data_IF_484964262418
#
_entry.id   IF_484964262418
#
_cell.length_a   1.000
_cell.length_b   1.000
_cell.length_c   1.000
_cell.angle_alpha   90.00
_cell.angle_beta   90.00
_cell.angle_gamma   90.00
#
_symmetry.space_group_name_H-M   'P 1'
#
loop_
_entity.id
_entity.type
_entity.pdbx_description
1 polymer ?
#
# COMPACT_ATOMS: atom_id res chain seq x y z
N UNK A 1 29.93 -14.37 -6.34
CA UNK A 1 30.01 -12.65 -7.42
C UNK A 1 28.15 -13.02 -8.50
N UNK A 2 28.19 -14.03 -8.99
CA UNK A 2 26.80 -14.26 -10.01
C UNK A 2 25.36 -14.00 -9.07
N UNK A 3 25.53 -14.58 -7.93
CA UNK A 3 24.43 -14.10 -6.33
C UNK A 3 24.05 -13.20 -6.37
N UNK A 4 25.57 -12.26 -5.75
CA UNK A 4 25.45 -10.90 -5.00
C UNK A 4 25.11 -9.83 -6.17
N UNK A 5 25.36 -9.92 -7.65
CA UNK A 5 25.02 -9.35 -8.66
C UNK A 5 23.20 -8.96 -8.73
N UNK A 6 22.67 -10.15 -8.72
CA UNK A 6 21.20 -10.37 -8.88
C UNK A 6 20.59 -9.66 -7.55
N UNK A 7 21.28 -10.22 -6.30
CA UNK A 7 20.50 -9.43 -5.32
C UNK A 7 20.81 -7.89 -5.28
N UNK A 8 21.89 -7.23 -5.60
CA UNK A 8 22.25 -6.17 -5.84
C UNK A 8 20.90 -5.44 -7.20
N UNK A 9 20.96 -6.54 -8.54
CA UNK A 9 19.35 -5.83 -9.38
C UNK A 9 18.07 -5.96 -8.67
N UNK A 10 18.21 -7.03 -7.90
CA UNK A 10 16.66 -7.17 -6.93
C UNK A 10 16.37 -6.15 -6.36
N UNK A 11 17.57 -5.47 -5.34
CA UNK A 11 17.49 -4.35 -4.43
C UNK A 11 17.24 -3.45 -5.23
N UNK A 12 18.06 -2.83 -6.42
CA UNK A 12 17.84 -1.58 -7.29
C UNK A 12 16.26 -1.59 -7.68
N UNK A 13 15.87 -2.26 -8.64
CA UNK A 13 14.26 -2.84 -8.40
C UNK A 13 13.07 -2.57 -7.72
N UNK A 14 13.94 -3.22 -6.46
CA UNK A 14 12.77 -2.17 -5.40
C UNK A 14 13.11 -0.91 -4.98
N UNK A 15 13.90 -0.54 -4.63
CA UNK A 15 14.30 0.85 -4.23
C UNK A 15 13.75 1.75 -5.20
N UNK A 16 13.87 1.55 -6.76
CA UNK A 16 13.10 2.16 -7.96
C UNK A 16 11.48 1.82 -7.78
N UNK A 17 11.16 1.05 -7.10
CA UNK A 17 9.56 0.85 -7.05
C UNK A 17 9.34 1.58 -5.50
N UNK A 18 9.86 1.81 -5.01
CA UNK A 18 9.47 2.66 -3.43
C UNK A 18 10.03 4.31 -3.47
N UNK A 19 9.78 4.77 -4.90
CA UNK A 19 10.37 5.99 -4.96
C UNK A 19 9.10 7.01 -4.40
N UNK A 20 7.88 6.43 -4.50
CA UNK A 20 6.44 7.42 -4.41
C UNK A 20 6.63 7.26 -2.60
N UNK A 21 6.45 5.61 -2.00
CA UNK A 21 6.80 5.58 -0.78
C UNK A 21 8.07 6.68 -0.08
N UNK A 22 9.29 6.35 -0.70
CA UNK A 22 10.15 7.45 -0.29
C UNK A 22 10.21 8.90 -0.01
N UNK A 23 9.44 9.97 -1.42
CA UNK A 23 8.87 10.97 -1.33
C UNK A 23 7.81 11.21 0.11
N UNK A 24 6.91 10.17 0.31
CA UNK A 24 5.80 10.85 1.29
C UNK A 24 6.71 10.71 2.48
N UNK A 25 7.78 9.64 2.95
CA UNK A 25 8.42 10.22 4.14
C UNK A 25 9.59 11.03 4.18
N UNK A 26 10.23 11.36 2.90
CA UNK A 26 11.46 12.56 2.45
C UNK A 26 10.20 13.53 3.15
N UNK A 27 9.35 13.87 2.20
CA UNK A 27 8.26 14.97 2.95
C UNK A 27 8.04 15.23 4.09
N UNK A 28 7.37 13.93 5.04
CA UNK A 28 7.46 13.87 6.02
C UNK A 28 8.25 14.39 7.14
N UNK A 29 9.22 14.40 6.85
CA UNK A 29 10.65 14.63 7.49
C UNK A 29 11.32 15.75 7.28
N UNK A 30 11.06 16.78 5.97
CA UNK A 30 11.20 17.69 5.62
C UNK A 30 10.31 18.78 6.33
N UNK A 31 8.80 18.62 6.07
CA UNK A 31 7.89 19.51 6.76
C UNK A 31 8.06 19.51 8.28
N UNK A 32 8.55 18.24 8.98
CA UNK A 32 8.67 18.33 10.11
C UNK A 32 9.64 19.20 10.78
N UNK A 33 10.68 20.18 9.95
CA UNK A 33 11.82 20.56 10.06
C UNK A 33 11.76 21.92 9.38
N UNK A 34 11.16 22.27 8.42
CA UNK A 34 11.59 23.60 7.86
C UNK A 34 9.58 23.73 7.24
N UNK A 35 9.61 24.82 8.24
CA UNK A 35 7.93 25.42 8.46
C UNK A 35 8.09 26.67 6.90
N UNK A 36 6.68 25.78 6.73
CA UNK A 36 6.49 27.07 5.08
C UNK A 36 5.61 27.88 5.61
N UNK A 37 5.92 29.04 5.25
CA UNK A 37 5.04 30.49 5.93
C UNK A 37 3.51 30.43 5.18
N UNK A 38 3.02 30.79 5.72
CA UNK A 38 1.60 30.91 5.14
C UNK A 38 0.67 29.59 5.03
N UNK A 39 1.08 28.63 4.95
CA UNK A 39 0.54 27.13 4.47
C UNK A 39 0.33 26.16 5.74
N UNK A 40 -0.23 25.33 6.23
CA UNK A 40 0.07 24.01 7.02
C UNK A 40 0.32 23.14 6.42
N UNK A 41 1.22 22.49 7.52
CA UNK A 41 1.97 21.74 7.01
C UNK A 41 1.51 20.57 6.65
N UNK A 42 0.05 19.80 6.81
CA UNK A 42 -0.56 19.05 6.23
C UNK A 42 -1.05 19.43 4.74
N UNK A 43 -1.45 21.02 4.43
CA UNK A 43 -1.65 21.45 2.85
C UNK A 43 -0.06 21.47 2.22
N UNK A 44 0.70 21.62 2.82
CA UNK A 44 2.60 21.19 2.17
C UNK A 44 2.53 20.13 1.70
N UNK A 45 2.35 19.23 2.77
CA UNK A 45 2.43 17.56 2.28
C UNK A 45 1.66 17.07 1.08
N UNK A 46 0.23 17.48 1.19
CA UNK A 46 -0.29 17.64 0.13
C UNK A 46 0.06 17.92 -1.41
N UNK A 47 0.11 19.04 -1.43
CA UNK A 47 0.85 19.60 -2.57
C UNK A 47 2.30 19.10 -3.17
N UNK A 48 3.01 18.92 -1.91
CA UNK A 48 4.81 17.84 -2.71
C UNK A 48 4.13 16.92 -3.12
N UNK A 49 3.39 15.92 -2.89
CA UNK A 49 2.62 14.38 -3.46
C UNK A 49 1.84 14.86 -4.48
N UNK A 50 1.16 15.56 -4.59
CA UNK A 50 0.47 15.90 -6.39
C UNK A 50 1.95 16.38 -7.05
N UNK A 51 2.56 17.28 -6.82
CA UNK A 51 3.89 16.90 -7.36
C UNK A 51 4.71 16.11 -7.98
N UNK A 52 5.28 15.46 -6.72
CA UNK A 52 5.85 14.31 -6.91
C UNK A 52 4.85 13.36 -8.28
N UNK A 53 3.44 12.95 -8.02
CA UNK A 53 2.82 12.06 -8.39
C UNK A 53 2.80 12.56 -10.47
N UNK A 54 2.65 13.92 -10.30
CA UNK A 54 2.82 14.28 -11.60
C UNK A 54 3.64 14.07 -12.42
N UNK A 55 5.11 14.27 -11.44
CA UNK A 55 6.40 14.26 -11.99
C UNK A 55 6.80 12.91 -12.52
N UNK A 56 6.64 11.96 -11.78
CA UNK A 56 5.95 10.42 -12.02
C UNK A 56 5.56 10.19 -13.22
N UNK A 57 4.73 10.62 -13.46
CA UNK A 57 3.79 10.47 -14.06
C UNK A 57 4.51 10.75 -15.98
N UNK A 58 4.83 12.17 -15.74
CA UNK A 58 5.69 12.90 -17.11
C UNK A 58 6.24 12.09 -17.33
N UNK A 59 7.80 11.53 -16.42
CA UNK A 59 8.58 11.49 -16.32
C UNK A 59 8.52 9.55 -16.71
N UNK A 60 6.96 9.16 -17.08
CA UNK A 60 6.86 7.77 -17.56
C UNK A 60 7.43 6.91 -16.50
N UNK A 61 7.76 7.07 -15.12
CA UNK A 61 8.05 6.35 -14.16
C UNK A 61 6.61 5.63 -13.72
N UNK A 62 5.00 6.40 -14.15
CA UNK A 62 3.85 5.34 -13.95
C UNK A 62 3.54 6.13 -15.15
N UNK A 63 2.57 4.77 -15.65
CA UNK A 63 1.52 4.42 -16.67
C UNK A 63 0.27 5.55 -16.44
N UNK A 64 -0.98 5.79 -17.77
CA UNK A 64 -2.21 6.14 -17.32
C UNK A 64 -3.02 5.26 -16.66
N UNK A 65 -2.49 3.79 -16.72
CA UNK A 65 -3.55 2.56 -16.16
C UNK A 65 -3.27 2.78 -14.67
N UNK A 66 -1.47 2.67 -14.65
CA UNK A 66 -1.45 2.95 -12.95
C UNK A 66 -1.38 4.21 -12.33
N UNK A 67 -1.97 5.18 -12.44
CA UNK A 67 -2.40 6.45 -11.67
C UNK A 67 -4.09 5.98 -11.94
N UNK A 68 -4.48 5.43 -12.46
CA UNK A 68 -5.69 5.14 -12.17
C UNK A 68 -6.53 3.92 -10.90
N UNK A 69 -5.39 3.18 -10.99
CA UNK A 69 -4.89 2.04 -9.83
C UNK A 69 -4.87 2.88 -8.38
N UNK A 70 -3.83 3.67 -8.64
CA UNK A 70 -3.37 4.78 -7.51
C UNK A 70 -4.92 6.01 -6.95
N UNK A 71 -5.26 6.34 -7.77
CA UNK A 71 -6.08 6.98 -7.56
C UNK A 71 -7.47 6.21 -6.96
N UNK A 72 -7.78 5.14 -7.18
CA UNK A 72 -9.14 4.12 -6.41
C UNK A 72 -8.61 3.75 -5.11
N UNK A 73 -7.03 3.18 -5.13
CA UNK A 73 -6.32 3.17 -3.50
C UNK A 73 -6.87 4.43 -3.17
N UNK A 74 -6.07 6.08 -3.57
CA UNK A 74 -6.32 7.18 -2.29
C UNK A 74 -8.02 7.44 -1.86
N UNK A 75 -8.68 6.95 -2.62
CA UNK A 75 -10.07 7.33 -2.75
C UNK A 75 -10.26 5.98 -1.16
N UNK A 76 -9.79 4.87 -1.67
CA UNK A 76 -10.39 3.57 -0.25
C UNK A 76 -9.46 4.06 0.69
N UNK A 77 -7.85 4.77 0.65
CA UNK A 77 -7.26 4.79 2.00
C UNK A 77 -8.35 6.23 2.90
N UNK A 78 -8.90 7.12 2.13
CA UNK A 78 -9.27 8.45 2.57
C UNK A 78 -10.33 8.18 3.39
N UNK A 79 -11.50 7.07 2.64
CA UNK A 79 -12.22 6.50 3.45
C UNK A 79 -12.10 5.46 4.72
N UNK A 80 -11.28 5.03 4.44
CA UNK A 80 -10.90 4.38 5.87
C UNK A 80 -10.10 4.78 6.97
N UNK A 81 -9.59 5.69 6.38
CA UNK A 81 -8.79 7.18 7.57
C UNK A 81 -10.23 7.99 7.95
N UNK A 82 -11.28 8.33 7.22
CA UNK A 82 -12.11 8.97 7.91
C UNK A 82 -12.79 8.07 8.95
N UNK A 83 -13.22 6.53 8.65
CA UNK A 83 -13.93 6.03 9.70
C UNK A 83 -13.46 5.87 10.70
N UNK A 84 -11.66 5.16 10.81
CA UNK A 84 -10.76 5.20 11.48
C UNK A 84 -10.83 6.17 12.79
N UNK A 85 -10.68 7.72 11.85
CA UNK A 85 -10.89 8.86 12.72
C UNK A 85 -11.68 9.34 13.61
N UNK A 86 -12.67 8.55 13.04
CA UNK A 86 -14.42 8.57 13.57
C UNK A 86 -14.63 8.06 14.58
N UNK A 87 -14.08 6.55 14.99
CA UNK A 87 -13.92 5.98 15.71
C UNK A 87 -12.61 6.08 16.64
N UNK A 88 -11.89 6.60 16.86
CA UNK A 88 -10.98 7.24 17.85
C UNK A 88 -9.61 6.58 17.25
N UNK A 89 -9.65 5.54 16.57
CA UNK A 89 -8.05 4.78 16.55
C UNK A 89 -6.76 5.62 16.80
N UNK A 90 -6.78 6.56 15.28
CA UNK A 90 -5.82 7.68 15.56
C UNK A 90 -6.47 8.71 15.30
N UNK A 91 -5.76 10.02 15.22
CA UNK A 91 -6.03 11.30 14.86
C UNK A 91 -4.68 12.00 14.51
N UNK A 92 -5.51 12.81 13.37
CA UNK A 92 -4.84 14.34 12.97
C UNK A 92 -4.48 15.51 13.32
N UNK A 93 -3.41 15.45 14.91
CA UNK A 93 -4.04 16.69 15.58
C UNK A 93 -3.65 18.19 14.88
N UNK A 94 -2.68 18.24 13.58
CA UNK A 94 -2.34 19.67 12.76
C UNK A 94 -3.42 20.32 12.24
N UNK A 95 -3.68 21.65 12.08
CA UNK A 95 -4.42 22.11 11.61
C UNK A 95 -4.42 21.97 9.97
N UNK A 96 -5.10 22.09 8.64
CA UNK A 96 -5.23 22.19 7.39
C UNK A 96 -6.53 22.81 7.28
N UNK A 97 -6.46 23.48 5.68
CA UNK A 97 -7.19 23.52 5.15
C UNK A 97 -8.08 22.66 4.04
N UNK A 98 -7.29 21.32 4.17
CA UNK A 98 -7.98 20.15 3.18
C UNK A 98 -8.19 19.21 4.12
N UNK A 99 -8.60 19.38 5.10
CA UNK A 99 -9.09 18.49 5.87
C UNK A 99 -10.41 17.99 5.63
N UNK A 100 -11.27 16.85 5.38
CA UNK A 100 -12.37 15.92 5.34
C UNK A 100 -13.01 15.55 6.56
N UNK A 101 -13.92 15.97 7.40
CA UNK A 101 -14.25 15.33 8.63
C UNK A 101 -13.08 14.69 9.60
N UNK A 102 -11.84 15.70 10.21
CA UNK A 102 -10.86 15.99 10.96
C UNK A 102 -9.61 15.04 10.10
N UNK A 103 -9.88 14.32 8.69
CA UNK A 103 -8.60 13.79 8.25
C UNK A 103 -8.35 14.57 7.13
N UNK A 104 -6.80 14.92 6.86
CA UNK A 104 -6.04 15.96 5.61
C UNK A 104 -6.31 14.79 4.39
N UNK A 105 -6.60 15.69 3.46
CA UNK A 105 -6.38 14.28 1.67
C UNK A 105 -5.26 14.25 1.32
N UNK A 106 -3.88 14.44 2.29
CA UNK A 106 -2.53 13.75 2.16
C UNK A 106 -2.63 12.20 2.12
N UNK A 107 -3.53 11.98 3.28
CA UNK A 107 -3.77 10.43 4.10
C UNK A 107 -4.06 9.46 3.11
N UNK A 108 -4.66 9.69 2.06
CA UNK A 108 -5.23 8.79 1.44
C UNK A 108 -3.84 8.79 0.33
N UNK A 109 -2.87 9.46 -0.08
CA UNK A 109 -1.58 9.21 -0.84
C UNK A 109 -0.88 7.81 0.21
N UNK A 110 -0.78 7.21 1.20
CA UNK A 110 -0.29 6.50 2.20
C UNK A 110 -0.56 5.27 1.57
N UNK A 111 -1.91 4.78 1.36
CA UNK A 111 -2.30 3.93 0.66
C UNK A 111 -2.40 4.01 -1.20
N UNK A 112 -2.29 5.09 -1.37
CA UNK A 112 -1.50 5.23 -3.27
C UNK A 112 -0.29 4.67 -3.42
N UNK A 113 0.23 5.04 -2.37
CA UNK A 113 1.53 4.82 -2.47
C UNK A 113 2.29 3.06 -2.11
N UNK A 114 1.20 2.21 -1.72
CA UNK A 114 1.57 0.77 -1.85
C UNK A 114 0.80 0.08 -2.95
N UNK A 115 -0.07 0.90 -3.72
CA UNK A 115 -0.83 1.03 -4.61
C UNK A 115 0.49 1.41 -6.01
N UNK A 116 1.30 2.39 -6.14
CA UNK A 116 2.41 2.63 -7.19
C UNK A 116 3.33 1.24 -6.60
N UNK A 117 4.16 1.50 -5.50
CA UNK A 117 4.94 0.18 -5.01
C UNK A 117 4.73 -0.96 -6.23
N UNK A 118 3.46 -1.78 -5.79
CA UNK A 118 3.09 -2.87 -6.21
C UNK A 118 2.76 -2.92 -7.89
N UNK A 119 2.34 -1.47 -8.65
CA UNK A 119 2.26 -1.52 -9.97
C UNK A 119 3.70 -1.47 -10.59
N UNK A 120 4.56 -0.46 -9.76
CA UNK A 120 5.81 -0.47 -9.96
C UNK A 120 6.55 -1.57 -10.06
N UNK A 121 6.84 -2.53 -9.14
CA UNK A 121 7.62 -3.90 -8.52
C UNK A 121 7.18 -5.01 -9.76
N UNK A 122 5.69 -4.93 -9.76
CA UNK A 122 5.34 -6.09 -10.93
C UNK A 122 5.77 -5.82 -12.15
N UNK A 123 5.73 -4.64 -12.88
CA UNK A 123 6.33 -4.54 -14.13
C UNK A 123 7.58 -4.14 -14.51
N UNK A 124 8.57 -4.24 -13.23
CA UNK A 124 9.94 -3.90 -13.14
C UNK A 124 11.08 -5.67 -13.06
N UNK A 125 9.96 -6.29 -12.32
CA UNK A 125 10.10 -7.55 -12.24
C UNK A 125 9.68 -8.64 -13.02
N UNK A 126 8.27 -8.42 -13.90
CA UNK A 126 7.47 -9.06 -14.93
C UNK A 126 7.29 -9.63 -14.19
N UNK A 127 6.69 -9.38 -12.74
CA UNK A 127 5.65 -10.66 -11.93
C UNK A 127 4.81 -11.15 -12.99
N UNK A 128 4.65 -12.65 -12.33
CA UNK A 128 3.48 -13.23 -12.72
C UNK A 128 2.82 -13.78 -11.57
N UNK A 129 1.88 -14.58 -11.38
CA UNK A 129 1.16 -15.37 -10.27
C UNK A 129 0.72 -16.84 -11.11
N UNK A 130 1.05 -17.81 -10.46
CA UNK A 130 0.13 -19.41 -10.87
C UNK A 130 -0.12 -19.48 -9.40
N UNK A 131 -1.38 -20.57 -9.80
CA UNK A 131 -2.15 -20.94 -8.59
C UNK A 131 -2.73 -20.00 -7.93
N UNK A 132 -3.39 -19.25 -8.66
CA UNK A 132 -4.63 -18.79 -7.94
C UNK A 132 -5.87 -19.00 -7.60
N UNK A 133 -6.29 -18.97 -6.42
CA UNK A 133 -7.42 -19.90 -6.06
C UNK A 133 -8.93 -19.11 -6.56
N UNK A 134 -8.78 -18.22 -8.03
CA UNK A 134 -9.76 -18.30 -8.57
C UNK A 134 -10.73 -17.12 -8.43
N UNK A 135 -11.52 -16.54 -9.09
CA UNK A 135 -12.45 -14.94 -8.37
C UNK A 135 -12.87 -14.98 -7.13
N UNK A 136 -14.00 -16.02 -6.95
CA UNK A 136 -14.86 -16.02 -6.15
C UNK A 136 -14.28 -16.15 -4.40
N UNK A 137 -13.45 -16.99 -4.20
CA UNK A 137 -12.09 -17.58 -2.89
C UNK A 137 -11.83 -16.24 -2.66
N UNK A 138 -11.07 -15.46 -3.18
CA UNK A 138 -10.19 -14.38 -3.74
C UNK A 138 -11.25 -13.22 -2.91
N UNK A 139 -12.47 -12.79 -3.47
CA UNK A 139 -13.10 -11.84 -3.49
C UNK A 139 -14.19 -11.90 -2.07
N UNK A 140 -14.24 -13.26 -1.51
CA UNK A 140 -14.95 -13.32 -0.23
C UNK A 140 -13.90 -13.49 0.58
N UNK A 141 -12.91 -13.73 0.40
CA UNK A 141 -11.74 -13.10 1.76
C UNK A 141 -11.51 -11.97 2.18
N UNK A 142 -11.59 -11.17 0.67
CA UNK A 142 -11.23 -9.97 0.46
C UNK A 142 -12.51 -9.27 1.70
N UNK A 143 -13.75 -9.14 0.94
CA UNK A 143 -14.78 -8.83 1.71
C UNK A 143 -14.71 -9.33 2.83
N UNK A 144 -14.82 -10.61 3.52
CA UNK A 144 -14.22 -10.56 4.98
C UNK A 144 -13.21 -9.91 5.58
N UNK A 145 -11.99 -9.53 5.21
CA UNK A 145 -11.09 -9.44 5.56
C UNK A 145 -11.76 -7.72 5.94
N UNK A 146 -12.20 -6.94 4.73
CA UNK A 146 -12.73 -5.49 4.81
C UNK A 146 -14.07 -5.53 6.01
N UNK A 147 -15.17 -6.45 5.93
CA UNK A 147 -16.17 -6.57 6.93
C UNK A 147 -15.14 -6.56 8.46
N UNK A 148 -14.47 -7.59 8.86
CA UNK A 148 -13.72 -7.31 9.99
C UNK A 148 -13.16 -6.03 9.92
N UNK A 149 -12.47 -5.55 9.45
CA UNK A 149 -11.59 -3.82 9.72
C UNK A 149 -12.41 -2.96 9.61
N UNK A 150 -13.72 -2.67 9.95
CA UNK A 150 -14.59 -2.18 9.86
C UNK A 150 -15.70 -2.54 11.44
N UNK A 151 -16.04 -3.83 11.35
CA UNK A 151 -16.87 -4.24 12.33
C UNK A 151 -16.41 -4.29 13.78
N UNK A 152 -14.72 -4.92 14.28
CA UNK A 152 -14.07 -5.46 15.25
C UNK A 152 -14.14 -4.58 16.02
N UNK A 153 -14.69 -2.98 16.20
CA UNK A 153 -15.09 -2.11 17.27
C UNK A 153 -15.74 -2.50 17.76
N UNK A 154 -17.00 -3.15 17.21
CA UNK A 154 -18.59 -4.02 18.03
C UNK A 154 -18.71 -5.35 17.87
N UNK A 155 -17.77 -6.49 17.19
CA UNK A 155 -17.86 -7.49 17.13
C UNK A 155 -16.62 -8.44 17.49
N UNK A 156 -16.10 -9.46 17.74
CA UNK A 156 -15.16 -9.95 18.29
C UNK A 156 -14.05 -9.66 16.81
N UNK A 157 -13.22 -9.66 17.51
CA UNK A 157 -12.22 -9.43 16.12
C UNK A 157 -11.29 -10.68 15.47
N UNK A 158 -11.99 -11.14 14.14
CA UNK A 158 -11.41 -12.13 13.27
C UNK A 158 -10.18 -12.09 12.84
N UNK A 159 -9.01 -11.64 13.33
CA UNK A 159 -8.13 -10.72 12.31
C UNK A 159 -7.06 -12.81 12.23
N UNK A 160 -7.27 -12.92 13.55
CA UNK A 160 -6.51 -14.38 13.50
C UNK A 160 -6.95 -15.79 12.49
N UNK A 161 -8.40 -15.56 12.44
CA UNK A 161 -8.98 -17.02 11.73
C UNK A 161 -9.09 -16.37 10.28
N UNK A 162 -8.67 -14.61 10.04
CA UNK A 162 -8.78 -14.66 8.83
C UNK A 162 -7.41 -14.45 8.04
N UNK A 163 -6.37 -14.63 8.98
CA UNK A 163 -4.85 -14.82 8.65
C UNK A 163 -4.63 -15.82 8.60
N UNK A 164 -5.23 -17.32 9.30
CA UNK A 164 -5.45 -18.54 8.90
C UNK A 164 -5.64 -18.89 7.73
N UNK A 165 -7.11 -18.54 7.11
CA UNK A 165 -7.89 -18.56 5.82
C UNK A 165 -6.77 -18.13 4.60
N UNK A 166 -6.40 -16.81 4.75
CA UNK A 166 -5.29 -16.15 3.78
C UNK A 166 -4.19 -17.58 3.50
N UNK A 167 -3.71 -17.88 4.70
CA UNK A 167 -2.73 -19.13 4.40
C UNK A 167 -3.58 -20.36 3.33
N UNK A 168 -4.58 -20.80 4.38
CA UNK A 168 -5.10 -21.76 3.17
C UNK A 168 -5.67 -21.80 1.98
N UNK A 169 -6.57 -20.34 1.96
CA UNK A 169 -6.84 -19.93 0.29
C UNK A 169 -5.38 -19.73 -0.62
N UNK A 170 -4.32 -19.13 -0.62
CA UNK A 170 -3.08 -18.95 -1.16
C UNK A 170 -2.37 -19.98 -0.75
N UNK A 171 -2.52 -20.75 -0.29
CA UNK A 171 -1.52 -22.42 -0.19
C UNK A 171 -0.93 -22.46 -1.38
N UNK A 172 -1.64 -22.52 -2.53
CA UNK A 172 -0.94 -22.97 -3.79
C UNK A 172 -0.58 -21.46 -4.94
N UNK A 173 -0.50 -20.59 -4.37
CA UNK A 173 -0.16 -19.53 -5.43
C UNK A 173 1.07 -19.18 -4.79
N UNK A 174 1.97 -18.99 -5.86
CA UNK A 174 3.25 -18.50 -6.34
C UNK A 174 3.46 -17.20 -6.85
N UNK A 175 4.26 -16.66 -6.55
CA UNK A 175 4.80 -15.49 -7.54
C UNK A 175 5.91 -15.74 -8.09
N UNK A 176 6.30 -15.54 -9.51
CA UNK A 176 6.64 -16.08 -10.41
C UNK A 176 7.50 -14.45 -10.70
N UNK A 177 8.82 -13.76 -10.58
CA UNK A 177 9.66 -13.19 -10.75
C UNK A 177 10.79 -13.07 -12.03
N UNK A 178 11.20 -12.10 -12.24
CA UNK A 178 12.84 -12.19 -13.12
C UNK A 178 13.76 -11.09 -12.35
N UNK A 179 14.61 -11.39 -12.25
CA UNK A 179 15.87 -10.46 -11.86
C UNK A 179 16.75 -11.25 -13.31
N UNK A 180 16.94 -9.91 -13.74
CA UNK A 180 18.30 -10.59 -15.76
C UNK A 180 17.65 -11.42 -16.30
N UNK A 181 18.50 -12.15 -16.50
CA UNK A 181 18.06 -13.35 -17.00
C UNK A 181 16.91 -14.61 -16.35
N UNK A 182 17.29 -15.01 -14.92
CA UNK A 182 16.78 -15.40 -14.14
C UNK A 182 15.77 -15.41 -13.63
N UNK A 183 14.69 -16.42 -13.45
CA UNK A 183 13.16 -16.43 -13.12
C UNK A 183 13.71 -17.01 -11.46
N UNK A 184 12.73 -16.47 -10.92
CA UNK A 184 12.67 -16.82 -9.09
C UNK A 184 11.28 -16.98 -8.92
N UNK A 185 10.90 -17.71 -7.96
CA UNK A 185 9.34 -17.96 -7.38
C UNK A 185 9.51 -17.81 -6.19
N UNK A 186 8.63 -17.36 -5.11
CA UNK A 186 8.28 -16.96 -3.71
C UNK A 186 7.12 -17.37 -3.51
N UNK A 187 6.72 -18.21 -2.51
CA UNK A 187 5.09 -17.92 -2.17
C UNK A 187 4.66 -16.95 -1.82
N UNK A 188 3.26 -16.81 -2.13
CA UNK A 188 2.61 -15.18 -1.85
C UNK A 188 2.47 -15.14 -0.52
N UNK A 189 1.95 -16.04 0.28
CA UNK A 189 1.58 -15.52 1.30
C UNK A 189 3.08 -14.93 2.48
N UNK A 190 4.34 -15.57 1.74
CA UNK A 190 5.68 -15.02 2.47
C UNK A 190 5.21 -13.67 2.25
N UNK A 191 5.56 -13.33 0.79
CA UNK A 191 5.27 -11.53 -0.11
C UNK A 191 4.41 -10.92 0.77
N UNK A 192 3.30 -11.13 1.32
CA UNK A 192 2.65 -10.50 2.30
C UNK A 192 3.41 -10.18 3.95
N UNK A 193 3.92 -11.21 4.38
CA UNK A 193 4.81 -10.62 5.51
C UNK A 193 5.42 -10.00 5.68
N UNK A 194 6.29 -10.01 4.46
CA UNK A 194 7.45 -9.06 4.21
C UNK A 194 6.94 -7.60 4.08
N UNK A 195 5.68 -7.83 3.24
CA UNK A 195 5.26 -6.11 2.66
C UNK A 195 4.56 -6.02 3.88
N UNK A 196 3.76 -6.54 4.62
CA UNK A 196 3.81 -6.09 5.96
C UNK A 196 4.49 -6.09 7.20
N UNK A 197 5.56 -6.20 6.92
CA UNK A 197 6.45 -5.65 8.11
C UNK A 197 7.00 -4.33 7.45
N UNK A 198 7.45 -4.28 6.36
CA UNK A 198 8.05 -3.15 5.89
C UNK A 198 6.66 -1.96 6.21
N UNK A 199 5.15 -2.32 6.16
CA UNK A 199 4.43 -1.17 5.93
C UNK A 199 3.99 -0.93 7.34
N UNK A 200 4.54 -1.56 8.37
CA UNK A 200 4.79 -1.69 9.76
C UNK A 200 5.76 -0.87 10.24
N UNK A 201 7.16 -0.84 10.16
CA UNK A 201 8.35 0.16 9.84
C UNK A 201 7.74 1.03 9.26
N UNK A 202 7.12 1.49 8.06
CA UNK A 202 6.96 2.66 7.38
C UNK A 202 6.12 3.63 8.35
N UNK A 203 4.99 2.75 9.22
CA UNK A 203 3.58 3.23 10.27
C UNK A 203 4.79 4.04 11.25
N UNK A 204 5.59 3.35 11.88
CA UNK A 204 6.49 3.74 13.03
C UNK A 204 7.18 5.05 12.38
N UNK A 205 7.88 5.25 11.15
CA UNK A 205 8.96 5.98 10.63
C UNK A 205 7.81 7.38 10.67
N UNK A 206 6.66 7.19 9.97
CA UNK A 206 5.37 8.13 10.03
C UNK A 206 4.74 8.68 11.06
N UNK A 207 4.32 8.05 11.86
CA UNK A 207 3.92 8.53 13.61
C UNK A 207 5.12 8.93 14.16
N UNK A 208 6.56 8.69 14.03
CA UNK A 208 7.72 9.27 14.68
C UNK A 208 8.08 11.08 13.84
N UNK A 209 7.00 10.99 12.85
CA UNK A 209 7.41 12.76 12.12
C UNK A 209 6.04 13.22 12.14
N UNK A 210 4.95 12.87 13.26
CA UNK A 210 3.99 13.03 13.32
C UNK A 210 2.91 13.10 12.33
N UNK A 211 3.08 12.59 11.32
CA UNK A 211 2.04 12.07 10.12
C UNK A 211 0.41 11.87 10.86
N UNK A 212 0.23 11.15 11.82
CA UNK A 212 -0.76 11.09 12.81
C UNK A 212 -0.20 10.55 14.18
N UNK A 213 -1.43 10.60 14.80
CA UNK A 213 -0.97 9.76 16.53
C UNK A 213 -2.10 9.27 16.79
N UNK A 214 -1.31 7.92 17.29
CA UNK A 214 -2.60 6.83 17.74
C UNK A 214 -2.63 7.07 19.33
N UNK A 215 -3.85 6.90 20.19
CA UNK A 215 -4.31 7.71 21.51
C UNK A 215 -2.95 7.08 22.53
N UNK A 216 -1.86 6.00 22.57
CA UNK A 216 -1.21 5.62 23.61
C UNK A 216 0.26 6.78 22.87
N UNK A 217 0.42 7.49 21.71
CA UNK A 217 1.63 8.32 21.38
C UNK A 217 1.37 9.99 21.69
N UNK A 218 0.26 10.10 22.56
CA UNK A 218 -0.17 11.85 22.91
C UNK A 218 0.87 12.02 23.36
N UNK A 219 1.44 11.87 24.94
CA UNK A 219 2.35 12.18 25.56
C UNK A 219 4.03 12.41 24.91
N UNK A 220 4.34 10.76 24.57
CA UNK A 220 5.48 10.92 23.65
C UNK A 220 5.30 9.54 22.80
N UNK A 221 6.48 9.97 21.77
CA UNK A 221 5.82 8.85 20.65
C UNK A 221 6.74 7.11 21.60
N UNK A 222 6.14 6.49 20.96
CA UNK A 222 6.09 4.99 21.35
C UNK A 222 6.00 4.11 19.85
N UNK A 223 6.72 3.19 20.20
CA UNK A 223 6.82 1.90 19.00
C UNK A 223 5.52 1.18 18.51
N UNK A 224 4.69 1.87 17.09
CA UNK A 224 3.71 1.00 17.16
C UNK A 224 3.90 -0.89 17.28
N UNK A 225 2.39 -1.05 18.09
CA UNK A 225 2.35 -2.03 18.60
C UNK A 225 2.48 -3.51 17.60
N UNK A 226 3.58 -4.11 17.26
CA UNK A 226 4.07 -5.36 16.52
C UNK A 226 2.14 -6.11 16.19
N UNK A 227 1.53 -6.05 16.93
CA UNK A 227 0.23 -6.67 16.51
C UNK A 227 -0.63 -6.30 15.34
N UNK A 228 0.16 -5.19 14.88
CA UNK A 228 -0.61 -4.01 13.65
C UNK A 228 0.74 -4.54 12.28
N UNK A 229 1.38 -5.45 12.58
CA UNK A 229 1.83 -6.40 11.38
C UNK A 229 0.97 -7.33 10.79
N UNK A 230 0.19 -7.87 11.64
CA UNK A 230 -1.37 -8.61 11.32
C UNK A 230 -2.25 -8.21 10.43
N UNK A 231 -2.18 -6.53 11.00
CA UNK A 231 -3.28 -5.64 10.33
C UNK A 231 -3.05 -5.18 8.53
N UNK A 232 -1.65 -5.06 8.60
CA UNK A 232 -1.00 -4.44 7.53
C UNK A 232 -0.87 -5.64 6.41
N UNK A 233 -0.41 -6.84 7.27
CA UNK A 233 -0.50 -8.31 6.13
C UNK A 233 -2.12 -8.81 5.59
N UNK A 234 -2.85 -8.19 6.65
CA UNK A 234 -4.60 -8.14 5.96
C UNK A 234 -5.27 -7.66 4.91
N UNK A 235 -4.26 -6.13 5.24
CA UNK A 235 -4.53 -5.09 4.36
C UNK A 235 -4.01 -5.26 3.01
N UNK A 236 -2.41 -5.65 2.64
CA UNK A 236 -2.00 -6.05 1.75
C UNK A 236 -2.21 -7.45 0.84
N UNK A 237 -3.45 -7.66 1.18
CA UNK A 237 -3.75 -8.84 0.42
C UNK A 237 -4.99 -8.41 -0.29
N UNK A 238 -5.83 -7.62 0.16
CA UNK A 238 -7.18 -6.78 -0.32
C UNK A 238 -5.97 -5.36 -1.66
N UNK A 239 -4.83 -5.08 -1.24
CA UNK A 239 -4.48 -4.20 -2.36
C UNK A 239 -3.60 -5.55 -3.65
N UNK A 240 -3.32 -6.68 -3.21
CA UNK A 240 -3.06 -7.54 -3.96
C UNK A 240 -4.18 -8.39 -4.84
N UNK A 241 -5.10 -8.47 -3.97
CA UNK A 241 -6.39 -8.79 -4.62
C UNK A 241 -6.84 -7.78 -5.82
N UNK A 242 -7.20 -6.29 -5.66
CA UNK A 242 -7.72 -5.78 -6.56
C UNK A 242 -6.46 -5.52 -7.41
N UNK A 243 -5.04 -4.77 -7.28
CA UNK A 243 -3.90 -5.26 -8.53
C UNK A 243 -4.11 -6.39 -9.56
N UNK A 244 -4.41 -7.65 -9.01
CA UNK A 244 -4.29 -8.52 -9.66
C UNK A 244 -5.78 -8.46 -10.75
N UNK A 245 -6.56 -7.98 -9.77
CA UNK A 245 -7.83 -8.33 -10.67
C UNK A 245 -7.90 -7.11 -11.72
N UNK A 246 -7.66 -6.07 -11.62
CA UNK A 246 -7.06 -5.33 -12.53
C UNK A 246 -6.15 -5.97 -13.80
N UNK A 247 -5.27 -6.47 -13.74
CA UNK A 247 -4.19 -6.55 -14.71
C UNK A 247 -4.83 -8.09 -15.47
N UNK A 248 -5.45 -8.89 -14.68
CA UNK A 248 -6.59 -10.31 -14.93
C UNK A 248 -7.69 -9.63 -16.56
N UNK A 249 -8.57 -8.61 -15.23
CA UNK A 249 -9.44 -8.16 -16.58
C UNK A 249 -9.29 -7.46 -17.72
N UNK A 250 -7.70 -6.31 -17.82
CA UNK A 250 -7.07 -6.73 -18.77
C UNK A 250 -6.59 -6.98 -19.84
N UNK A 251 -6.01 -8.09 -19.32
CA UNK A 251 -5.31 -9.37 -20.15
C UNK A 251 -6.39 -9.93 -20.87
N UNK A 252 -7.63 -10.58 -20.51
CA UNK A 252 -8.51 -11.09 -21.19
C UNK A 252 -9.87 -9.64 -21.95
N UNK A 253 -9.47 -8.60 -21.72
CA UNK A 253 -9.93 -7.43 -22.59
C UNK A 253 -9.16 -7.97 -24.20
N UNK A 254 -7.99 -7.70 -23.88
CA UNK A 254 -7.01 -7.31 -24.66
C UNK A 254 -6.71 -8.95 -25.77
N UNK A 255 -6.92 -10.12 -24.89
CA UNK A 255 -7.23 -11.51 -26.04
C UNK A 255 -8.67 -11.41 -26.70
N UNK A 256 -9.58 -10.80 -26.52
CA UNK A 256 -11.19 -10.98 -26.84
C UNK A 256 -10.79 -9.55 -27.98
N UNK A 257 -10.14 -8.73 -27.89
CA UNK A 257 -10.06 -7.50 -29.25
C UNK A 257 -8.54 -8.35 -30.24
N UNK A 258 -8.06 -8.97 -30.13
CA UNK A 258 -6.97 -9.61 -31.07
C UNK A 258 -7.86 -10.65 -31.64
N UNK A 259 -9.19 -11.54 -30.71
CA UNK A 259 -10.20 -12.83 -31.65
C UNK A 259 -10.58 -11.79 -33.00
N UNK A 260 -11.17 -10.75 -32.36
CA UNK A 260 -12.02 -10.06 -33.10
C UNK A 260 -11.55 -9.12 -34.26
N UNK A 261 -10.16 -8.98 -34.43
CA UNK A 261 -9.41 -8.18 -35.26
C UNK A 261 -9.08 -9.26 -36.59
#
# INVERSE_FOLDING_TARGET
MKSLIQLLHFGYHQAMSCIFPVAIFGTLALSSVIPIPFLHRYDAILLVLLAVQYLMYRSGLETRDEIKVICVFHIIGLVLEIYKVWMGSWSYPEPAYTKILGVPLYSGFMYASVASFMCQVWRRLRMDMTGWPGFAPSMLLGAAIYINFFTHHFIPDFRWWLTALVFIVFWKTWIIYRVRATTYRMPLSLAFIIVGFFIWTAENIATFFNAWKYPDQHDAWQLVSFSKISSWFLLVIISVIIVAQLKYVKANRTADDSKSS
#
